data_IF_941369719858
#
_entry.id   IF_941369719858
#
_cell.length_a   1.000
_cell.length_b   1.000
_cell.length_c   1.000
_cell.angle_alpha   90.00
_cell.angle_beta   90.00
_cell.angle_gamma   90.00
#
_symmetry.space_group_name_H-M   'P 1'
#
loop_
_entity.id
_entity.type
_entity.pdbx_description
1 polymer ?
#
# COMPACT_ATOMS: atom_id res chain seq x y z
N UNK A 1 12.00 -3.64 -5.72
CA UNK A 1 10.71 -3.53 -5.24
C UNK A 1 10.25 -1.95 -4.88
N UNK A 2 11.28 -1.26 -4.12
CA UNK A 2 10.96 0.55 -3.50
C UNK A 2 10.46 1.18 -4.67
N UNK A 3 11.11 1.62 -5.94
CA UNK A 3 10.78 1.98 -6.90
C UNK A 3 9.49 1.49 -7.48
N UNK A 4 9.04 0.56 -7.78
CA UNK A 4 7.93 -0.14 -7.83
C UNK A 4 6.54 0.37 -6.68
N UNK A 5 6.67 0.83 -5.42
CA UNK A 5 6.15 1.15 -4.52
C UNK A 5 5.98 2.65 -4.21
N UNK A 6 7.01 3.65 -5.04
CA UNK A 6 7.27 5.00 -4.98
C UNK A 6 5.93 5.26 -6.25
N UNK A 7 6.34 4.55 -7.00
CA UNK A 7 5.46 4.80 -8.31
C UNK A 7 3.94 4.57 -7.88
N UNK A 8 3.69 3.23 -7.41
CA UNK A 8 1.93 3.17 -6.56
C UNK A 8 1.84 4.39 -5.89
N UNK A 9 2.75 4.91 -5.00
CA UNK A 9 2.57 6.37 -4.07
C UNK A 9 1.88 6.97 -4.70
N UNK A 10 3.24 7.56 -5.54
CA UNK A 10 3.02 9.13 -6.43
C UNK A 10 1.60 8.62 -7.35
N UNK A 11 1.86 8.23 -7.87
CA UNK A 11 0.59 6.93 -8.47
C UNK A 11 -0.75 7.55 -7.87
N UNK A 12 -1.35 6.94 -6.88
CA UNK A 12 -1.97 7.45 -6.09
C UNK A 12 -2.39 8.57 -5.54
N UNK A 13 -1.79 9.43 -4.78
CA UNK A 13 -1.64 10.71 -4.56
C UNK A 13 -1.92 11.71 -5.85
N UNK A 14 -1.21 11.13 -7.04
CA UNK A 14 -2.08 12.13 -8.55
C UNK A 14 -3.57 11.61 -8.87
N UNK A 15 -3.95 10.23 -8.72
CA UNK A 15 -5.35 9.96 -8.85
C UNK A 15 -6.28 10.57 -7.58
N UNK A 16 -5.85 10.53 -6.68
CA UNK A 16 -6.72 11.39 -5.90
C UNK A 16 -6.48 13.22 -6.24
N UNK A 17 -5.89 13.90 -7.06
CA UNK A 17 -5.69 15.10 -7.15
C UNK A 17 -6.80 15.01 -8.94
N UNK A 18 -6.44 13.87 -9.19
CA UNK A 18 -7.10 13.77 -10.51
C UNK A 18 -8.47 13.84 -10.77
N UNK A 19 -9.12 12.94 -9.31
CA UNK A 19 -10.40 12.93 -9.11
C UNK A 19 -11.52 14.70 -8.96
N UNK A 20 -10.84 15.79 -8.56
CA UNK A 20 -11.23 17.02 -8.86
C UNK A 20 -11.41 17.18 -10.17
N UNK A 21 -11.08 16.50 -11.04
CA UNK A 21 -11.25 16.78 -12.81
C UNK A 21 -12.25 16.11 -13.41
N UNK A 22 -12.92 15.20 -12.52
CA UNK A 22 -13.61 13.91 -13.27
C UNK A 22 -14.95 14.37 -13.03
N UNK A 23 -15.98 14.38 -14.16
CA UNK A 23 -17.41 15.12 -13.91
C UNK A 23 -18.18 13.32 -13.48
N UNK A 24 -18.41 12.73 -13.59
CA UNK A 24 -19.24 11.27 -13.07
C UNK A 24 -19.39 10.89 -11.73
N UNK A 25 -18.08 10.50 -11.13
CA UNK A 25 -17.58 9.70 -9.77
C UNK A 25 -16.31 10.36 -9.57
N UNK A 26 -16.13 11.67 -8.45
CA UNK A 26 -14.91 12.19 -8.23
C UNK A 26 -14.84 11.30 -6.74
N UNK A 27 -15.97 11.02 -6.02
CA UNK A 27 -15.86 10.56 -4.96
C UNK A 27 -15.23 9.00 -5.01
N UNK A 28 -14.89 8.34 -5.64
CA UNK A 28 -14.90 6.92 -6.50
C UNK A 28 -13.31 6.45 -6.57
N UNK A 29 -13.22 8.03 -7.73
CA UNK A 29 -11.74 8.36 -8.31
C UNK A 29 -10.45 8.52 -6.62
N UNK A 30 -11.37 9.33 -5.67
CA UNK A 30 -10.72 10.12 -4.72
C UNK A 30 -10.04 8.80 -3.87
N UNK A 31 -11.18 7.97 -3.64
CA UNK A 31 -11.15 6.79 -2.50
C UNK A 31 -10.46 5.67 -3.38
N UNK A 32 -10.17 5.74 -4.64
CA UNK A 32 -9.50 4.28 -5.29
C UNK A 32 -7.73 5.11 -4.95
N UNK A 33 -7.77 6.67 -5.53
CA UNK A 33 -6.13 6.71 -5.12
C UNK A 33 -5.71 6.94 -3.16
N UNK A 34 -6.96 7.33 -2.79
CA UNK A 34 -6.44 6.98 -1.57
C UNK A 34 -6.24 5.76 -0.64
N UNK A 35 -6.84 4.06 -1.62
CA UNK A 35 -6.35 2.98 -1.41
C UNK A 35 -5.14 2.76 -2.17
N UNK A 36 -5.13 3.14 -3.16
CA UNK A 36 -3.84 2.93 -3.75
C UNK A 36 -2.48 3.33 -3.01
N UNK A 37 -2.12 4.34 -2.51
CA UNK A 37 -1.90 5.32 -1.48
C UNK A 37 -1.34 4.32 -0.78
N UNK A 38 -2.30 4.02 0.61
CA UNK A 38 -2.47 3.15 1.35
C UNK A 38 -1.82 1.97 1.50
N UNK A 39 -1.92 1.59 0.32
CA UNK A 39 -1.51 -0.73 -0.10
C UNK A 39 -0.15 0.11 -0.30
N UNK A 40 0.64 1.16 -0.98
CA UNK A 40 1.79 1.73 -1.29
C UNK A 40 2.34 1.30 0.09
N UNK A 41 1.61 2.29 0.69
CA UNK A 41 2.46 2.05 2.28
C UNK A 41 2.61 1.06 3.34
N UNK A 42 1.50 0.11 3.41
CA UNK A 42 0.91 -0.68 3.94
C UNK A 42 1.50 -1.91 3.55
N UNK A 43 1.44 -2.36 2.90
CA UNK A 43 1.80 -3.79 2.17
C UNK A 43 3.49 -4.23 3.02
N UNK A 44 4.81 -3.40 2.32
CA UNK A 44 6.12 -3.09 2.67
C UNK A 44 5.86 -3.82 4.13
N UNK A 45 5.34 -2.53 4.86
CA UNK A 45 5.51 -2.92 6.43
C UNK A 45 4.94 -4.39 6.72
N UNK A 46 3.33 -4.09 6.44
CA UNK A 46 2.76 -5.92 6.86
C UNK A 46 3.80 -7.29 6.37
N UNK A 47 4.63 -6.68 5.23
CA UNK A 47 5.46 -7.80 4.59
C UNK A 47 6.53 -8.13 5.78
N UNK A 48 7.42 -7.22 6.19
CA UNK A 48 8.22 -6.83 6.77
C UNK A 48 7.56 -7.66 8.58
N UNK A 49 6.65 -6.91 8.76
CA UNK A 49 5.94 -7.61 10.09
C UNK A 49 5.55 -9.03 10.05
N UNK A 50 5.44 -9.95 8.88
CA UNK A 50 4.95 -11.05 8.96
C UNK A 50 6.59 -11.84 8.97
N UNK A 51 7.30 -11.69 8.13
CA UNK A 51 8.97 -12.73 8.25
C UNK A 51 9.23 -12.13 9.60
N UNK A 52 9.39 -11.25 10.43
CA UNK A 52 9.72 -11.72 11.96
C UNK A 52 9.06 -12.33 12.99
N UNK A 53 7.61 -12.90 12.35
CA UNK A 53 6.98 -13.92 13.15
C UNK A 53 7.09 -14.68 12.67
N UNK A 54 7.74 -15.26 11.50
CA UNK A 54 7.87 -16.63 11.06
C UNK A 54 9.18 -17.05 11.84
N UNK A 55 9.79 -16.08 12.38
CA UNK A 55 11.14 -16.45 13.28
C UNK A 55 11.42 -17.05 14.59
N UNK A 56 10.33 -16.51 15.34
CA UNK A 56 10.08 -16.48 16.61
C UNK A 56 9.20 -18.12 16.83
N UNK A 57 8.62 -18.33 15.68
CA UNK A 57 7.89 -19.77 15.51
C UNK A 57 8.86 -20.91 15.28
N UNK A 58 10.26 -20.71 14.89
CA UNK A 58 11.20 -21.77 14.27
C UNK A 58 12.10 -22.14 15.18
N UNK A 59 12.18 -21.03 16.11
CA UNK A 59 13.81 -21.36 17.00
C UNK A 59 12.70 -22.11 18.48
N UNK A 60 11.62 -21.92 18.58
CA UNK A 60 10.51 -22.57 19.68
C UNK A 60 10.63 -24.45 19.37
N UNK A 61 10.53 -24.58 17.79
CA UNK A 61 10.14 -26.29 17.47
C UNK A 61 11.67 -27.10 18.04
N UNK A 62 12.87 -26.15 18.19
CA UNK A 62 14.34 -27.34 17.88
C UNK A 62 14.24 -27.39 19.73
N UNK A 63 13.71 -26.99 20.68
CA UNK A 63 13.99 -26.84 21.76
C UNK A 63 13.06 -28.45 22.71
#
# INVERSE_FOLDING_TARGET
MFVLFLVLFLGGIYLMGAAFNVAEFPGLVFTGGLLVTSAAVGIPFLIAAVEHRGEERSDGSTR
#
